data_IF_534867549847
#
_entry.id   IF_534867549847
#
_cell.length_a   1.000
_cell.length_b   1.000
_cell.length_c   1.000
_cell.angle_alpha   90.00
_cell.angle_beta   90.00
_cell.angle_gamma   90.00
#
_symmetry.space_group_name_H-M   'P 1'
#
loop_
_entity.id
_entity.type
_entity.pdbx_description
1 polymer ?
#
# COMPACT_ATOMS: atom_id res chain seq x y z
N UNK A 1 24.44 22.30 4.69
CA UNK A 1 23.03 21.50 4.64
C UNK A 1 22.51 21.70 6.51
N UNK A 2 20.98 22.06 6.57
CA UNK A 2 20.33 21.83 7.74
C UNK A 2 20.10 20.44 7.95
N UNK A 3 20.30 19.94 9.15
CA UNK A 3 19.70 18.61 9.44
C UNK A 3 18.25 18.53 10.08
N UNK A 4 17.75 17.66 9.78
CA UNK A 4 16.23 17.41 10.12
C UNK A 4 16.29 16.51 10.87
N UNK A 5 15.02 16.38 11.26
CA UNK A 5 14.77 14.71 11.31
C UNK A 5 13.31 14.37 11.11
N UNK A 6 12.61 13.41 10.12
CA UNK A 6 11.60 12.53 9.69
C UNK A 6 11.18 11.62 10.15
N UNK A 7 9.92 11.16 10.43
CA UNK A 7 9.34 10.00 11.15
C UNK A 7 8.49 9.75 10.14
N UNK A 8 8.34 7.91 10.54
CA UNK A 8 7.28 7.25 9.37
C UNK A 8 6.98 5.94 10.71
N UNK A 9 5.98 5.30 10.26
CA UNK A 9 5.49 4.41 11.52
C UNK A 9 5.17 3.42 10.22
N UNK A 10 4.88 2.50 11.02
CA UNK A 10 3.77 0.74 10.51
C UNK A 10 3.01 0.56 11.42
N UNK A 11 2.28 -0.53 11.50
CA UNK A 11 1.57 -1.65 11.95
C UNK A 11 1.37 -2.87 11.47
N UNK A 12 1.42 -3.78 12.65
CA UNK A 12 1.45 -5.10 11.79
C UNK A 12 -0.09 -6.03 11.44
N UNK A 13 -0.15 -6.68 10.81
CA UNK A 13 -1.02 -7.63 10.25
C UNK A 13 -2.05 -7.88 11.11
N UNK A 14 -2.05 -7.43 12.43
CA UNK A 14 -2.61 -7.88 13.96
C UNK A 14 -3.51 -6.44 14.00
N UNK A 15 -2.96 -5.67 13.70
CA UNK A 15 -3.66 -4.18 13.74
C UNK A 15 -5.59 -3.85 13.20
N UNK A 16 -6.31 -3.25 13.94
CA UNK A 16 -7.81 -3.78 13.74
C UNK A 16 -7.67 -3.15 11.96
N UNK A 17 -7.32 -2.05 12.15
CA UNK A 17 -7.47 -1.24 10.63
C UNK A 17 -6.68 -2.25 9.57
N UNK A 18 -5.88 -3.00 9.82
CA UNK A 18 -5.19 -3.84 8.62
C UNK A 18 -6.20 -4.83 8.75
N UNK A 19 -6.24 -5.84 9.61
CA UNK A 19 -7.74 -6.65 9.43
C UNK A 19 -8.62 -6.30 8.67
N UNK A 20 -9.11 -5.28 8.69
CA UNK A 20 -10.12 -4.82 7.91
C UNK A 20 -9.63 -4.45 6.40
N UNK A 21 -8.28 -4.19 5.90
CA UNK A 21 -8.01 -3.78 4.87
C UNK A 21 -7.95 -5.17 4.40
N UNK A 22 -7.15 -6.21 4.96
CA UNK A 22 -6.94 -7.75 4.34
C UNK A 22 -8.02 -8.71 4.47
N UNK A 23 -9.32 -8.45 5.25
CA UNK A 23 -10.78 -9.16 4.71
C UNK A 23 -10.97 -8.33 3.15
N UNK A 24 -10.85 -7.08 3.18
CA UNK A 24 -11.86 -6.45 2.06
C UNK A 24 -10.84 -6.85 0.65
N UNK A 25 -9.34 -7.47 0.68
CA UNK A 25 -8.48 -7.57 -0.41
C UNK A 25 -8.71 -9.32 -0.30
N UNK A 26 -9.10 -9.67 0.25
CA UNK A 26 -9.32 -11.59 0.47
C UNK A 26 -10.77 -11.22 -0.45
N UNK A 27 -11.78 -10.89 0.04
CA UNK A 27 -12.91 -11.05 -0.38
C UNK A 27 -12.82 -10.87 -1.79
N UNK A 28 -11.89 -9.75 -2.67
CA UNK A 28 -11.37 -8.82 -3.66
C UNK A 28 -10.99 -10.08 -4.56
N UNK A 29 -9.92 -10.76 -3.92
CA UNK A 29 -9.15 -11.95 -4.39
C UNK A 29 -9.98 -13.04 -4.65
N UNK A 30 -11.21 -13.45 -3.92
CA UNK A 30 -11.82 -14.78 -4.08
C UNK A 30 -12.60 -14.21 -5.15
N UNK A 31 -13.26 -13.13 -5.13
CA UNK A 31 -14.20 -12.86 -6.70
C UNK A 31 -13.42 -12.68 -7.88
N UNK A 32 -12.21 -11.84 -8.04
CA UNK A 32 -11.16 -12.24 -8.83
C UNK A 32 -10.72 -13.35 -9.66
N UNK A 33 -10.89 -14.30 -8.77
CA UNK A 33 -9.97 -15.45 -8.99
C UNK A 33 -11.29 -16.12 -10.05
N UNK A 34 -12.50 -15.99 -9.63
CA UNK A 34 -13.30 -16.50 -10.02
C UNK A 34 -14.08 -15.62 -11.53
N UNK A 35 -14.27 -14.47 -11.39
CA UNK A 35 -14.76 -13.94 -12.52
C UNK A 35 -13.25 -12.34 -12.48
N UNK A 36 -12.54 -12.45 -13.42
CA UNK A 36 -11.52 -11.25 -13.49
C UNK A 36 -12.27 -10.10 -13.61
N UNK A 37 -13.69 -10.19 -14.19
CA UNK A 37 -14.67 -8.76 -14.86
C UNK A 37 -15.12 -8.29 -13.26
N UNK A 38 -15.15 -8.49 -12.16
CA UNK A 38 -15.93 -8.47 -10.87
C UNK A 38 -15.34 -6.75 -10.71
N UNK A 39 -16.82 -6.31 -10.74
CA UNK A 39 -16.15 -4.64 -10.26
C UNK A 39 -16.83 -4.79 -8.45
N UNK A 40 -15.52 -4.40 -7.67
CA UNK A 40 -16.12 -4.81 -5.80
C UNK A 40 -15.33 -2.96 -5.75
N UNK A 41 -16.03 -3.19 -4.41
CA UNK A 41 -16.09 -1.89 -3.57
C UNK A 41 -16.53 -2.74 -2.08
N UNK A 42 -15.59 -3.07 -1.58
CA UNK A 42 -16.22 -3.85 -0.25
C UNK A 42 -15.10 -3.22 0.98
N UNK A 43 -15.71 -2.47 1.95
CA UNK A 43 -15.18 -2.22 3.14
C UNK A 43 -15.53 -2.85 4.28
N UNK A 44 -14.56 -2.85 5.42
CA UNK A 44 -14.73 -3.60 6.05
C UNK A 44 -14.77 -2.63 7.30
N UNK A 45 -15.68 -2.64 8.68
CA UNK A 45 -15.74 -2.31 9.80
C UNK A 45 -15.67 -3.66 11.00
N UNK A 46 -14.13 -3.51 11.61
CA UNK A 46 -14.19 -4.24 13.24
C UNK A 46 -14.11 -3.66 14.44
N UNK A 47 -15.15 -4.24 15.44
CA UNK A 47 -15.23 -3.99 16.54
C UNK A 47 -15.19 -5.24 17.37
N UNK A 48 -15.00 -5.08 18.38
CA UNK A 48 -15.38 -5.61 20.03
C UNK A 48 -16.57 -7.66 19.48
N UNK A 49 -16.05 -8.26 18.92
CA UNK A 49 -16.58 -9.07 19.08
C UNK A 49 -17.07 -9.43 17.14
N UNK A 50 -17.14 -8.00 16.74
CA UNK A 50 -18.33 -8.25 15.08
C UNK A 50 -17.24 -7.85 14.14
N UNK A 51 -17.57 -8.27 13.07
CA UNK A 51 -17.12 -7.46 11.49
C UNK A 51 -18.36 -7.34 10.71
N UNK A 52 -18.39 -6.49 9.85
CA UNK A 52 -19.30 -6.02 9.49
C UNK A 52 -18.54 -5.80 8.02
N UNK A 53 -18.97 -6.19 6.84
CA UNK A 53 -18.62 -6.20 5.58
C UNK A 53 -19.96 -5.45 5.04
N UNK A 54 -19.43 -4.14 4.31
CA UNK A 54 -20.66 -3.80 3.59
C UNK A 54 -19.81 -2.89 2.20
N UNK A 55 -20.38 -2.85 1.29
CA UNK A 55 -20.46 -2.04 -0.01
C UNK A 55 -21.39 -2.68 -1.29
N UNK A 56 -20.79 -2.29 -2.47
CA UNK A 56 -21.31 -2.44 -3.95
C UNK A 56 -20.39 -3.76 -4.81
N UNK A 57 -20.74 -4.78 -5.43
CA UNK A 57 -20.18 -5.99 -6.09
C UNK A 57 -21.23 -6.07 -6.89
N UNK A 58 -20.47 -6.41 -7.89
CA UNK A 58 -21.03 -6.58 -9.15
C UNK A 58 -20.24 -7.64 -10.06
N UNK A 59 -20.58 -8.81 -9.90
CA UNK A 59 -19.84 -10.12 -10.71
C UNK A 59 -20.84 -11.19 -10.55
N UNK A 60 -20.22 -12.07 -11.17
CA UNK A 60 -21.23 -13.46 -11.88
C UNK A 60 -20.22 -14.64 -10.16
N UNK A 61 -19.07 -14.33 -10.10
CA UNK A 61 -18.48 -14.87 -8.75
C UNK A 61 -19.63 -15.38 -7.61
N UNK A 62 -19.11 -16.16 -6.74
CA UNK A 62 -19.23 -16.44 -5.26
C UNK A 62 -18.40 -16.54 -4.38
N UNK A 63 -18.52 -15.51 -3.41
CA UNK A 63 -17.59 -15.10 -1.91
C UNK A 63 -18.75 -16.03 -1.15
N UNK A 64 -18.09 -16.76 -0.20
CA UNK A 64 -18.42 -17.60 0.95
C UNK A 64 -17.52 -16.18 2.21
N UNK A 65 -18.01 -14.89 2.09
CA UNK A 65 -17.39 -14.12 3.14
C UNK A 65 -17.47 -14.21 4.35
N UNK A 66 -18.38 -15.52 5.22
CA UNK A 66 -18.48 -14.93 6.50
C UNK A 66 -16.90 -16.28 6.73
N UNK A 67 -16.84 -17.53 6.01
CA UNK A 67 -15.88 -18.19 6.17
C UNK A 67 -14.68 -17.65 6.19
N UNK A 68 -14.67 -16.70 4.67
CA UNK A 68 -13.16 -15.93 4.40
C UNK A 68 -12.85 -14.88 5.63
N UNK A 69 -13.75 -14.31 6.11
CA UNK A 69 -13.55 -13.51 7.21
C UNK A 69 -12.91 -14.18 8.60
N UNK A 70 -13.64 -15.35 8.67
CA UNK A 70 -13.29 -16.08 10.16
C UNK A 70 -11.38 -16.79 9.88
N UNK A 71 -11.46 -17.07 8.19
CA UNK A 71 -10.16 -17.79 8.11
C UNK A 71 -9.28 -16.45 8.46
N UNK A 72 -9.45 -15.62 7.67
CA UNK A 72 -7.98 -14.83 7.83
C UNK A 72 -8.16 -14.09 9.23
N UNK A 73 -8.73 -13.88 10.05
CA UNK A 73 -9.05 -13.41 11.06
C UNK A 73 -7.61 -14.44 12.22
N UNK A 74 -8.21 -15.95 11.85
CA UNK A 74 -7.18 -16.80 12.20
C UNK A 74 -6.05 -17.47 11.75
N UNK A 75 -5.98 -17.09 10.60
CA UNK A 75 -4.36 -16.78 9.97
C UNK A 75 -3.04 -15.46 10.51
N UNK A 76 -4.25 -14.93 10.85
CA UNK A 76 -3.33 -13.33 11.74
C UNK A 76 -2.75 -14.19 12.52
N UNK A 77 -3.59 -15.05 13.91
CA UNK A 77 -3.18 -15.18 15.21
C UNK A 77 -3.83 -14.64 15.76
N UNK A 78 -5.70 -14.32 15.73
CA UNK A 78 -6.88 -14.02 16.67
C UNK A 78 -7.73 -15.07 16.57
N UNK A 79 -6.99 -16.35 17.22
CA UNK A 79 -7.28 -17.67 17.47
C UNK A 79 -8.11 -18.48 18.97
N UNK A 80 -8.49 -16.67 19.93
CA UNK A 80 -8.47 -17.13 21.28
C UNK A 80 -8.98 -16.12 21.66
N UNK A 81 -10.25 -15.88 22.14
CA UNK A 81 -10.64 -14.69 23.07
C UNK A 81 -9.98 -13.84 24.03
N UNK A 82 -8.88 -14.90 24.59
CA UNK A 82 -7.64 -14.26 25.78
C UNK A 82 -6.89 -13.38 24.86
N UNK A 83 -7.14 -13.34 23.70
CA UNK A 83 -6.09 -12.76 22.95
C UNK A 83 -6.47 -10.89 22.41
N UNK A 84 -7.75 -10.96 22.86
CA UNK A 84 -9.13 -9.81 22.39
C UNK A 84 -9.98 -10.41 21.01
N UNK A 85 -9.60 -11.14 20.48
CA UNK A 85 -10.35 -11.34 19.56
C UNK A 85 -10.33 -12.72 18.90
N UNK A 86 -11.17 -13.30 18.20
CA UNK A 86 -11.49 -14.75 17.66
C UNK A 86 -11.87 -15.33 16.62
N UNK A 87 -11.55 -15.39 15.59
CA UNK A 87 -12.14 -15.55 14.01
C UNK A 87 -13.23 -16.55 14.49
N UNK A 88 -13.02 -17.47 15.35
CA UNK A 88 -13.65 -19.03 15.43
C UNK A 88 -15.01 -18.36 16.03
N UNK A 89 -15.50 -17.57 16.77
CA UNK A 89 -16.69 -16.75 17.58
C UNK A 89 -17.31 -15.47 17.38
N UNK A 90 -16.55 -14.84 16.61
CA UNK A 90 -17.22 -13.15 16.24
C UNK A 90 -18.01 -13.34 15.22
N UNK A 91 -18.95 -12.48 15.48
CA UNK A 91 -19.91 -12.15 14.47
C UNK A 91 -19.78 -11.95 13.24
N UNK A 92 -20.29 -12.26 12.02
CA UNK A 92 -20.11 -11.60 11.01
C UNK A 92 -21.63 -11.02 10.40
N UNK A 93 -21.48 -9.85 10.00
CA UNK A 93 -22.67 -9.20 8.88
C UNK A 93 -22.33 -8.91 7.93
N UNK A 94 -23.07 -9.01 6.63
CA UNK A 94 -22.93 -8.79 5.46
C UNK A 94 -24.19 -7.95 4.98
N UNK A 95 -23.69 -7.06 4.51
CA UNK A 95 -24.47 -5.76 3.72
C UNK A 95 -23.51 -5.23 2.69
N UNK A 96 -23.86 -6.01 1.51
CA UNK A 96 -23.69 -5.95 0.30
C UNK A 96 -24.71 -5.94 -0.74
N UNK A 97 -24.49 -4.77 -1.49
CA UNK A 97 -25.65 -4.25 -2.25
C UNK A 97 -25.02 -4.66 -3.98
N UNK A 98 -25.62 -4.29 -5.24
CA UNK A 98 -25.24 -4.33 -5.91
C UNK A 98 -24.62 -3.08 -6.43
N UNK A 99 -23.46 -2.53 -7.49
CA UNK A 99 -23.10 -1.77 -8.40
C UNK A 99 -24.11 -0.47 -8.66
N UNK A 100 -24.52 0.48 -8.69
CA UNK A 100 -25.25 1.67 -9.46
C UNK A 100 -25.66 1.64 -10.92
N UNK A 101 -26.39 1.24 -11.25
CA UNK A 101 -26.53 1.42 -12.56
C UNK A 101 -25.82 2.85 -13.76
N UNK A 102 -25.86 3.62 -12.70
CA UNK A 102 -25.65 5.12 -13.58
C UNK A 102 -24.39 5.38 -12.95
N UNK A 103 -23.19 4.52 -12.26
CA UNK A 103 -21.94 4.74 -12.10
C UNK A 103 -21.29 3.59 -13.15
N UNK A 104 -22.31 2.10 -13.05
CA UNK A 104 -21.66 1.25 -14.53
C UNK A 104 -21.75 1.90 -15.86
N UNK A 105 -22.75 2.77 -15.97
CA UNK A 105 -22.62 3.46 -17.41
C UNK A 105 -21.71 4.23 -17.91
N UNK A 106 -21.08 4.97 -16.30
CA UNK A 106 -19.70 5.97 -16.92
C UNK A 106 -18.52 5.07 -17.16
N UNK A 107 -18.29 4.45 -16.38
CA UNK A 107 -16.90 3.20 -16.54
C UNK A 107 -16.78 2.54 -17.78
N UNK A 108 -18.23 1.74 -18.04
CA UNK A 108 -18.62 0.81 -19.31
C UNK A 108 -18.11 1.61 -20.58
N UNK A 109 -18.16 2.46 -20.52
CA UNK A 109 -18.73 2.90 -21.82
C UNK A 109 -17.69 5.20 -21.34
N UNK A 110 -16.65 5.26 -21.91
CA UNK A 110 -16.35 6.52 -21.54
C UNK A 110 -16.49 7.33 -21.62
N UNK A 111 -16.67 8.75 -21.40
CA UNK A 111 -17.13 10.01 -21.91
C UNK A 111 -16.56 10.74 -23.30
N UNK A 112 -15.83 10.45 -23.56
CA UNK A 112 -14.95 10.18 -24.99
C UNK A 112 -15.74 9.60 -26.04
N UNK A 113 -16.54 8.41 -25.83
CA UNK A 113 -17.13 7.66 -26.43
C UNK A 113 -18.67 7.88 -26.29
N UNK A 114 -19.18 8.63 -25.10
CA UNK A 114 -20.37 9.18 -25.42
C UNK A 114 -20.74 9.83 -26.02
N UNK A 115 -19.67 11.38 -25.95
CA UNK A 115 -19.68 12.85 -26.46
C UNK A 115 -19.59 12.47 -28.32
N UNK A 116 -18.08 11.74 -28.52
CA UNK A 116 -18.03 11.39 -29.98
C UNK A 116 -19.62 11.19 -31.07
N UNK A 117 -20.42 10.33 -30.52
CA UNK A 117 -21.39 9.76 -31.18
C UNK A 117 -21.17 8.54 -32.16
N UNK A 118 -21.96 8.04 -32.30
CA UNK A 118 -22.02 6.84 -33.19
C UNK A 118 -21.64 7.30 -34.33
N UNK A 119 -20.98 8.37 -35.04
CA UNK A 119 -20.75 9.05 -35.79
C UNK A 119 -19.43 9.12 -36.90
N UNK A 120 -18.57 8.64 -36.35
CA UNK A 120 -17.66 8.20 -36.96
C UNK A 120 -17.24 6.80 -36.55
N UNK A 121 -16.91 6.01 -37.78
CA UNK A 121 -16.35 4.36 -37.76
C UNK A 121 -14.77 4.63 -37.86
N UNK A 122 -14.58 2.95 -37.34
CA UNK A 122 -13.04 2.24 -38.15
C UNK A 122 -12.02 2.39 -36.94
N UNK A 123 -11.90 3.65 -36.30
CA UNK A 123 -10.48 3.99 -34.98
C UNK A 123 -11.28 3.57 -33.98
N UNK A 124 -11.65 2.99 -33.30
CA UNK A 124 -12.18 2.75 -31.71
C UNK A 124 -10.90 2.37 -30.74
N UNK A 125 -10.11 2.96 -30.29
CA UNK A 125 -9.16 2.90 -29.37
C UNK A 125 -9.64 1.84 -28.45
N UNK A 126 -9.98 1.20 -27.98
CA UNK A 126 -10.47 0.15 -27.23
C UNK A 126 -9.92 0.84 -25.55
N UNK A 127 -8.92 0.87 -25.53
CA UNK A 127 -8.32 2.04 -24.18
C UNK A 127 -9.00 3.08 -23.44
N UNK A 128 -9.78 3.44 -24.96
CA UNK A 128 -11.01 4.74 -24.49
C UNK A 128 -11.71 4.16 -24.09
N UNK A 129 -12.30 2.80 -24.25
CA UNK A 129 -13.56 2.37 -23.93
C UNK A 129 -13.81 2.78 -22.39
N UNK A 130 -12.91 2.62 -21.15
CA UNK A 130 -13.08 2.12 -20.14
C UNK A 130 -12.69 3.78 -19.38
N UNK A 131 -13.81 4.19 -19.14
CA UNK A 131 -13.60 5.78 -17.79
C UNK A 131 -13.21 5.29 -16.80
N UNK A 132 -12.60 6.55 -16.25
CA UNK A 132 -11.92 6.67 -14.62
C UNK A 132 -13.31 6.07 -13.70
N UNK A 133 -13.62 5.11 -12.90
CA UNK A 133 -14.59 4.79 -11.87
C UNK A 133 -14.81 5.94 -10.70
N UNK A 134 -14.08 6.93 -10.68
CA UNK A 134 -14.67 8.28 -9.77
C UNK A 134 -13.72 9.22 -10.27
N UNK A 135 -14.00 10.38 -9.94
CA UNK A 135 -12.81 11.84 -10.41
C UNK A 135 -11.67 11.37 -8.80
N UNK A 136 -10.59 11.65 -8.81
CA UNK A 136 -9.76 11.82 -7.74
C UNK A 136 -8.11 12.31 -8.32
N UNK A 137 -7.02 12.17 -7.67
CA UNK A 137 -5.96 12.67 -7.92
C UNK A 137 -4.96 12.06 -6.94
N UNK A 138 -4.46 11.07 -7.75
CA UNK A 138 -3.25 10.07 -6.99
C UNK A 138 -1.48 10.85 -7.63
N UNK A 139 -0.70 9.92 -6.48
CA UNK A 139 0.13 10.39 -6.48
C UNK A 139 1.36 9.30 -6.17
N UNK A 140 2.80 9.15 -7.16
CA UNK A 140 3.55 8.29 -6.80
C UNK A 140 5.03 8.87 -6.81
N UNK A 141 5.55 8.33 -5.82
CA UNK A 141 7.15 8.85 -5.68
C UNK A 141 7.74 7.28 -6.03
N UNK A 142 9.32 8.39 -6.12
CA UNK A 142 10.60 7.35 -5.94
C UNK A 142 11.70 7.74 -5.38
N UNK A 143 12.80 7.39 -4.92
CA UNK A 143 13.95 7.97 -4.09
C UNK A 143 15.32 6.68 -4.47
N UNK A 144 16.37 7.58 -4.77
CA UNK A 144 17.67 6.81 -4.60
C UNK A 144 17.82 6.38 -3.19
N UNK A 145 17.46 6.76 -2.21
CA UNK A 145 17.66 6.10 -0.64
C UNK A 145 17.53 4.60 -0.49
N UNK A 146 16.82 3.78 -0.99
CA UNK A 146 17.12 2.38 -1.04
C UNK A 146 17.23 1.52 -2.27
N UNK A 147 17.35 0.23 -2.45
CA UNK A 147 17.41 -0.51 -3.18
C UNK A 147 16.64 -0.62 -3.81
N UNK A 148 14.99 -0.57 -3.34
CA UNK A 148 13.71 -1.03 -3.55
C UNK A 148 12.88 0.55 -4.25
N UNK A 149 13.56 1.66 -4.08
CA UNK A 149 13.68 2.69 -4.27
C UNK A 149 12.29 3.03 -3.51
N UNK A 150 12.63 3.46 -1.93
CA UNK A 150 11.27 4.20 -1.28
C UNK A 150 11.90 4.95 -0.22
N UNK A 151 11.42 5.73 0.32
CA UNK A 151 11.96 6.50 1.37
C UNK A 151 12.42 5.68 2.41
N UNK A 152 13.16 5.51 3.32
CA UNK A 152 14.14 4.83 3.98
C UNK A 152 13.53 5.13 5.24
N UNK A 153 12.83 5.75 5.97
CA UNK A 153 11.61 5.78 7.36
C UNK A 153 10.76 4.95 7.42
N UNK A 154 10.19 4.95 5.92
CA UNK A 154 8.66 3.77 5.99
C UNK A 154 9.03 2.33 5.73
N UNK A 155 10.08 3.00 4.80
CA UNK A 155 10.94 0.86 4.50
C UNK A 155 11.47 0.36 5.63
N UNK A 156 12.10 1.06 6.67
CA UNK A 156 12.50 0.95 7.70
C UNK A 156 11.27 -0.04 8.79
N UNK A 157 10.01 1.08 8.94
CA UNK A 157 8.91 0.95 9.76
C UNK A 157 8.47 -0.68 9.05
N UNK A 158 8.06 -0.50 7.62
CA UNK A 158 7.41 -1.82 7.59
C UNK A 158 8.61 -3.14 7.46
N UNK A 159 9.75 -3.20 7.41
CA UNK A 159 10.36 -4.41 7.51
C UNK A 159 10.37 -4.74 9.29
N UNK A 160 10.40 -3.32 10.17
CA UNK A 160 10.47 -3.90 11.89
C UNK A 160 8.71 -4.29 11.94
N UNK A 161 7.64 -4.02 11.43
CA UNK A 161 6.38 -4.17 11.63
C UNK A 161 6.26 -6.14 11.18
N UNK A 162 6.47 -5.91 9.61
CA UNK A 162 6.72 -7.52 9.07
C UNK A 162 7.27 -8.80 10.36
N UNK A 163 8.88 -7.98 10.47
CA UNK A 163 9.85 -8.73 11.53
C UNK A 163 9.06 -9.52 12.65
N UNK A 164 8.10 -8.31 13.41
CA UNK A 164 7.75 -8.39 14.90
C UNK A 164 6.29 -9.51 14.45
N UNK A 165 5.71 -9.77 13.01
CA UNK A 165 4.92 -10.42 12.85
C UNK A 165 5.61 -12.11 12.56
N UNK A 166 6.86 -12.21 11.69
CA UNK A 166 7.32 -13.20 11.74
C UNK A 166 7.81 -13.92 12.98
N UNK A 167 8.53 -13.02 14.49
CA UNK A 167 8.57 -14.03 15.08
C UNK A 167 7.89 -14.30 15.90
N UNK A 168 7.16 -13.57 16.03
CA UNK A 168 4.98 -14.22 16.72
C UNK A 168 4.89 -14.98 15.77
N UNK A 169 5.05 -15.37 14.93
CA UNK A 169 4.70 -16.60 14.30
C UNK A 169 5.43 -18.11 14.20
N UNK A 170 6.57 -17.70 13.85
CA UNK A 170 7.48 -18.85 14.43
C UNK A 170 7.63 -19.08 15.30
N UNK A 171 7.36 -18.57 16.57
CA UNK A 171 8.07 -18.92 17.69
C UNK A 171 8.79 -18.39 18.07
N UNK A 172 9.34 -18.09 17.97
CA UNK A 172 10.97 -17.38 18.25
C UNK A 172 10.57 -16.09 19.76
N UNK A 173 9.70 -15.32 19.55
CA UNK A 173 8.96 -14.50 20.92
C UNK A 173 7.56 -15.13 21.14
N UNK A 174 7.85 -16.16 21.38
CA UNK A 174 6.04 -17.24 21.69
C UNK A 174 5.01 -16.56 22.35
N UNK A 175 5.11 -15.15 23.30
CA UNK A 175 4.59 -14.48 24.05
C UNK A 175 3.70 -13.46 23.25
N UNK A 176 4.00 -12.91 21.90
CA UNK A 176 3.72 -11.51 21.08
C UNK A 176 2.34 -11.75 21.20
N UNK A 177 1.61 -11.03 21.04
CA UNK A 177 0.19 -11.46 19.97
C UNK A 177 0.43 -10.60 18.65
N UNK A 178 -0.86 -10.52 17.97
CA UNK A 178 -0.89 -10.02 16.63
C UNK A 178 -1.02 -8.44 16.93
N UNK A 179 -1.67 -7.30 17.17
CA UNK A 179 -1.25 -6.24 17.26
C UNK A 179 0.03 -5.88 17.40
N UNK A 180 0.51 -4.84 16.83
CA UNK A 180 1.92 -4.28 16.70
C UNK A 180 2.03 -3.13 16.41
N UNK A 181 2.96 -2.09 16.47
CA UNK A 181 3.08 -0.65 15.74
C UNK A 181 4.95 -0.34 15.89
N UNK A 182 5.11 0.49 14.43
CA UNK A 182 6.33 0.52 14.68
C UNK A 182 6.73 1.56 14.07
N UNK A 183 7.86 2.79 14.23
CA UNK A 183 7.74 3.69 13.95
C UNK A 183 9.08 4.54 14.48
N UNK A 184 9.69 4.90 13.13
CA UNK A 184 11.19 5.45 12.87
C UNK A 184 11.38 6.46 12.54
N UNK A 185 12.49 7.14 13.05
CA UNK A 185 12.70 8.52 13.25
C UNK A 185 13.99 8.52 12.43
N UNK A 186 14.84 9.21 11.24
CA UNK A 186 16.20 9.33 10.75
C UNK A 186 16.38 10.57 10.70
N UNK A 187 17.51 11.09 10.81
CA UNK A 187 18.14 12.51 10.62
C UNK A 187 18.74 12.61 9.46
N UNK A 188 18.30 13.72 8.86
CA UNK A 188 18.77 14.19 7.11
C UNK A 188 19.75 15.21 7.50
N UNK A 189 20.69 15.06 6.44
CA UNK A 189 21.82 16.27 5.83
C UNK A 189 21.27 16.51 4.48
N UNK A 190 20.24 17.89 4.55
CA UNK A 190 19.57 17.91 3.19
C UNK A 190 18.65 16.50 2.71
N UNK A 191 18.49 16.01 1.58
CA UNK A 191 17.99 15.02 1.04
C UNK A 191 18.37 13.68 1.71
N UNK A 192 19.94 13.69 1.76
CA UNK A 192 20.39 12.64 2.16
C UNK A 192 20.17 11.75 3.85
N UNK A 193 19.56 10.78 3.83
CA UNK A 193 19.70 10.00 5.42
C UNK A 193 20.74 9.59 5.98
N UNK A 194 21.22 9.54 6.86
CA UNK A 194 22.88 10.01 8.13
C UNK A 194 22.79 9.38 9.15
N UNK A 195 21.51 9.18 9.64
CA UNK A 195 21.58 8.59 11.41
C UNK A 195 20.32 7.76 11.67
N UNK A 196 19.91 6.82 12.21
CA UNK A 196 19.16 6.36 12.77
C UNK A 196 18.87 7.37 14.11
N UNK A 197 18.04 7.89 14.65
CA UNK A 197 17.93 8.53 15.72
C UNK A 197 17.33 8.06 16.81
N UNK A 198 15.85 7.83 16.58
CA UNK A 198 15.01 7.04 17.57
C UNK A 198 13.80 5.64 16.44
N UNK A 199 13.71 4.41 17.32
CA UNK A 199 12.82 3.44 16.93
C UNK A 199 12.31 3.32 18.10
N UNK A 200 11.03 3.34 17.54
CA UNK A 200 9.38 2.67 18.68
C UNK A 200 9.06 1.90 17.82
N UNK A 201 8.80 0.95 19.17
CA UNK A 201 8.02 -0.70 18.60
C UNK A 201 7.13 -0.92 20.03
N UNK A 202 6.15 -0.83 19.51
CA UNK A 202 4.94 -1.08 21.16
C UNK A 202 4.10 -2.57 19.81
N UNK A 203 4.21 -3.59 20.76
CA UNK A 203 3.76 -4.86 20.91
C UNK A 203 3.21 -5.54 21.67
N UNK A 204 1.74 -5.97 21.23
CA UNK A 204 0.64 -6.58 21.91
C UNK A 204 1.51 -7.97 22.61
N UNK A 205 1.15 -8.30 23.36
CA UNK A 205 1.68 -9.61 24.10
C UNK A 205 0.58 -10.40 25.45
N UNK A 206 1.06 -11.42 25.97
CA UNK A 206 1.04 -11.65 26.97
C UNK A 206 0.63 -11.39 28.24
N UNK A 207 -0.39 -11.39 29.05
CA UNK A 207 -0.32 -11.11 30.49
C UNK A 207 0.94 -12.04 31.29
N UNK A 208 1.18 -11.14 32.23
CA UNK A 208 2.44 -11.34 33.19
C UNK A 208 3.81 -11.60 33.11
N UNK A 209 4.13 -10.70 31.52
CA UNK A 209 5.51 -10.88 31.49
C UNK A 209 6.48 -9.45 31.99
N UNK A 210 7.39 -10.23 32.08
CA UNK A 210 8.59 -8.74 32.79
C UNK A 210 8.88 -8.16 31.02
N UNK A 211 8.52 -6.84 31.05
CA UNK A 211 8.84 -5.91 30.14
C UNK A 211 10.55 -5.64 29.92
N UNK A 212 11.19 -5.20 31.11
CA UNK A 212 12.37 -5.28 31.08
C UNK A 212 13.44 -5.73 30.50
N UNK A 213 12.94 -7.14 31.73
CA UNK A 213 13.91 -8.20 31.48
C UNK A 213 13.38 -9.40 30.62
N UNK A 214 12.73 -9.25 29.40
CA UNK A 214 11.98 -10.59 28.58
C UNK A 214 11.65 -9.03 26.81
N UNK A 215 10.49 -8.63 27.13
CA UNK A 215 9.91 -7.94 25.97
C UNK A 215 11.20 -6.98 25.11
N UNK A 216 11.75 -6.59 26.56
CA UNK A 216 12.65 -5.42 25.60
C UNK A 216 14.22 -5.24 25.32
N UNK A 217 14.69 -6.97 25.72
CA UNK A 217 16.32 -7.86 25.07
C UNK A 217 15.38 -8.61 23.83
N UNK A 218 14.06 -8.86 24.07
CA UNK A 218 13.66 -9.69 22.80
C UNK A 218 13.73 -8.98 21.47
N UNK A 219 12.56 -7.89 21.97
CA UNK A 219 12.03 -7.10 20.44
C UNK A 219 13.66 -5.77 19.90
N UNK A 220 14.22 -5.83 20.90
CA UNK A 220 15.81 -4.98 20.62
C UNK A 220 16.35 -6.25 19.90
N UNK A 221 17.06 -7.54 20.13
CA UNK A 221 17.73 -8.60 19.36
C UNK A 221 16.91 -9.36 17.98
N UNK A 222 15.87 -9.55 18.64
CA UNK A 222 15.02 -10.80 17.20
C UNK A 222 14.85 -9.90 16.29
N UNK A 223 13.91 -8.25 16.49
CA UNK A 223 13.62 -7.45 15.89
C UNK A 223 14.18 -6.33 15.39
N UNK A 224 15.16 -5.61 16.08
CA UNK A 224 15.34 -4.11 15.53
C UNK A 224 16.84 -4.53 15.05
N UNK A 225 17.72 -5.25 15.94
CA UNK A 225 18.93 -5.85 15.34
C UNK A 225 19.28 -6.85 14.37
N UNK A 226 18.00 -7.50 14.02
CA UNK A 226 17.81 -7.98 12.93
C UNK A 226 17.88 -7.72 11.76
N UNK A 227 16.37 -5.97 11.67
CA UNK A 227 16.66 -5.30 10.36
C UNK A 227 17.36 -4.56 10.37
N UNK A 228 18.33 -4.12 11.32
CA UNK A 228 19.54 -3.16 11.05
C UNK A 228 20.78 -4.00 10.56
N UNK A 229 20.83 -4.91 10.75
CA UNK A 229 22.14 -5.94 10.28
C UNK A 229 21.66 -5.93 8.61
N UNK A 230 20.74 -6.21 8.29
CA UNK A 230 20.13 -6.17 7.01
C UNK A 230 20.37 -5.11 6.09
N UNK A 231 20.40 -3.95 6.40
CA UNK A 231 20.22 -2.74 5.95
C UNK A 231 21.99 -3.02 5.39
N UNK A 232 22.50 -3.24 6.38
CA UNK A 232 24.02 -3.23 5.92
C UNK A 232 24.30 -3.93 4.50
N UNK A 233 23.51 -5.16 4.47
CA UNK A 233 23.57 -5.94 3.32
C UNK A 233 23.03 -5.10 2.12
N UNK A 234 22.26 -4.25 2.56
CA UNK A 234 21.92 -3.63 1.31
C UNK A 234 22.51 -2.24 1.02
N UNK A 235 23.71 -2.26 1.93
CA UNK A 235 24.15 -1.08 0.93
C UNK A 235 23.86 -0.05 1.94
N UNK A 236 22.93 0.09 2.61
CA UNK A 236 22.65 1.59 2.74
C UNK A 236 23.50 2.12 3.64
N UNK A 237 24.21 2.79 3.57
CA UNK A 237 25.26 3.96 4.79
C UNK A 237 24.53 4.53 5.43
N UNK A 238 24.46 4.12 6.67
CA UNK A 238 23.23 4.69 7.54
C UNK A 238 24.04 4.76 8.99
N UNK A 239 24.23 5.32 9.79
CA UNK A 239 24.89 5.41 11.41
C UNK A 239 23.42 4.88 11.78
N UNK A 240 23.55 4.01 12.95
CA UNK A 240 22.82 2.96 14.06
C UNK A 240 23.24 2.91 15.06
N UNK A 241 24.41 2.97 15.46
CA UNK A 241 25.05 2.33 16.66
C UNK A 241 24.36 3.20 17.82
N UNK A 242 23.77 4.52 18.00
CA UNK A 242 23.53 4.97 19.26
C UNK A 242 21.95 5.27 19.09
N UNK A 243 21.19 4.73 18.34
CA UNK A 243 19.37 5.38 18.66
C UNK A 243 19.01 4.58 19.62
N UNK A 244 18.18 5.69 19.99
CA UNK A 244 17.35 5.35 20.80
C UNK A 244 16.23 4.55 20.53
N UNK A 245 15.91 3.45 21.41
CA UNK A 245 15.01 2.14 21.63
C UNK A 245 13.83 2.24 22.50
N UNK A 246 12.81 2.64 22.30
CA UNK A 246 11.66 2.55 22.99
C UNK A 246 11.11 1.61 22.96
N UNK A 247 10.67 0.81 23.21
CA UNK A 247 9.68 -0.50 23.59
C UNK A 247 8.78 -0.35 24.51
N UNK A 248 7.40 -0.02 24.23
CA UNK A 248 5.99 -0.40 24.72
C UNK A 248 6.49 1.05 26.02
N UNK A 249 6.48 2.33 24.83
CA UNK A 249 6.75 3.43 25.87
C UNK A 249 5.68 3.31 27.17
N UNK A 250 4.03 3.18 26.66
CA UNK A 250 3.27 3.19 27.47
C UNK A 250 3.04 2.29 28.38
N UNK A 251 3.93 1.31 29.01
CA UNK A 251 3.90 0.11 30.09
C UNK A 251 2.86 -1.35 29.24
N UNK A 252 2.42 -1.68 29.78
CA UNK A 252 1.63 -3.33 29.55
C UNK A 252 0.58 -2.63 28.36
N UNK A 253 0.60 -3.93 27.22
CA UNK A 253 -0.09 -3.75 25.74
C UNK A 253 -0.76 -5.18 25.73
N UNK A 254 -1.70 -5.58 26.88
CA UNK A 254 -1.91 -7.12 26.49
C UNK A 254 -3.26 -6.76 25.89
N UNK A 255 -4.11 -5.64 26.10
CA UNK A 255 -5.34 -5.74 25.32
C UNK A 255 -5.07 -5.27 24.20
N UNK A 256 -5.27 -5.74 23.25
CA UNK A 256 -5.60 -5.25 21.49
C UNK A 256 -5.61 -5.43 20.39
N UNK A 257 -6.01 -5.23 19.46
CA UNK A 257 -6.93 -5.76 18.42
C UNK A 257 -8.07 -5.15 18.37
N UNK A 258 -9.25 -5.89 18.07
CA UNK A 258 -10.67 -5.42 17.96
C UNK A 258 -11.12 -5.00 19.11
N UNK A 259 -11.03 -5.31 20.26
CA UNK A 259 -11.22 -5.17 21.82
C UNK A 259 -10.27 -4.03 22.10
N UNK A 260 -9.70 -3.54 21.53
CA UNK A 260 -9.25 -2.13 21.84
C UNK A 260 -8.98 -1.09 21.17
N UNK A 261 -9.78 -1.65 20.31
CA UNK A 261 -10.01 -0.25 18.91
C UNK A 261 -10.68 -0.68 18.33
N UNK A 262 -11.40 -0.19 17.32
CA UNK A 262 -12.13 -0.22 16.42
C UNK A 262 -11.33 0.14 14.85
N UNK A 263 -11.36 -1.00 14.14
CA UNK A 263 -10.77 -1.34 12.33
C UNK A 263 -11.32 -0.72 11.46
N UNK A 264 -10.84 -0.16 10.53
CA UNK A 264 -12.24 -0.03 9.09
C UNK A 264 -10.95 0.28 8.03
N UNK A 265 -11.64 -0.25 6.69
CA UNK A 265 -10.73 -0.39 5.59
C UNK A 265 -10.43 0.85 5.17
N UNK A 266 -9.39 1.12 5.11
CA UNK A 266 -8.50 2.41 4.38
C UNK A 266 -8.35 3.36 5.30
N UNK A 267 -8.14 3.15 6.76
CA UNK A 267 -7.38 4.08 7.56
C UNK A 267 -6.11 4.20 7.54
N UNK A 268 -5.48 3.10 6.98
CA UNK A 268 -4.04 3.77 6.68
C UNK A 268 -3.08 3.90 5.57
N UNK A 269 -3.80 4.34 4.59
CA UNK A 269 -3.48 4.77 3.53
C UNK A 269 -1.88 5.44 3.46
N UNK A 270 -1.76 6.29 4.06
CA UNK A 270 -0.21 6.83 4.57
C UNK A 270 0.72 5.95 4.75
N UNK A 271 0.29 4.93 5.52
CA UNK A 271 1.21 3.28 5.97
C UNK A 271 1.11 3.02 4.53
N UNK A 272 0.38 2.60 4.08
CA UNK A 272 -0.07 2.02 2.64
C UNK A 272 0.52 2.38 1.22
N UNK A 273 1.27 3.69 1.60
CA UNK A 273 1.96 4.46 0.88
C UNK A 273 3.37 4.75 0.84
N UNK A 274 4.15 5.74 1.43
CA UNK A 274 5.22 6.73 1.24
C UNK A 274 5.25 7.29 2.75
N UNK A 275 4.53 6.43 3.76
CA UNK A 275 4.83 6.53 5.16
C UNK A 275 4.95 8.39 5.77
N UNK A 276 4.37 9.39 4.72
CA UNK A 276 4.22 10.73 5.07
C UNK A 276 5.45 11.40 4.22
N UNK A 277 6.39 11.28 3.37
CA UNK A 277 7.12 11.30 2.88
C UNK A 277 7.34 12.30 1.62
N UNK A 278 5.95 11.82 0.55
CA UNK A 278 5.32 12.00 -0.17
C UNK A 278 3.96 12.34 0.20
N UNK A 279 3.36 13.50 -1.08
CA UNK A 279 1.76 13.51 -0.94
C UNK A 279 0.86 12.46 -1.04
N UNK A 280 -0.41 12.71 -1.37
CA UNK A 280 -0.97 11.73 -1.02
C UNK A 280 -2.54 12.21 -1.29
N UNK A 281 -3.33 11.31 -2.26
CA UNK A 281 -4.64 11.95 -2.79
C UNK A 281 -6.00 11.88 -2.47
N UNK A 282 -5.75 10.76 -1.18
CA UNK A 282 -6.85 10.13 0.11
C UNK A 282 -7.54 9.06 -0.42
N UNK A 283 -7.46 8.51 -1.58
CA UNK A 283 -8.21 7.34 -1.76
C UNK A 283 -7.52 6.46 -1.10
N UNK A 284 -8.22 4.98 -0.57
CA UNK A 284 -8.06 3.91 -0.27
C UNK A 284 -8.10 2.92 -1.10
N UNK A 285 -6.90 2.16 -0.74
CA UNK A 285 -6.66 0.96 -1.51
C UNK A 285 -7.61 -0.62 -1.65
N UNK A 286 -7.88 -0.73 -0.55
CA UNK A 286 -8.30 -2.25 -0.07
C UNK A 286 -9.77 -2.46 -0.37
N UNK A 287 -10.31 -3.33 -0.85
CA UNK A 287 -11.74 -3.65 -1.44
C UNK A 287 -11.76 -3.23 -2.66
N UNK A 288 -11.18 -2.53 -2.78
CA UNK A 288 -11.39 -1.83 -4.88
C UNK A 288 -10.65 -2.91 -5.75
N UNK A 289 -11.54 -2.83 -6.49
CA UNK A 289 -11.11 -3.74 -8.05
C UNK A 289 -10.42 -2.60 -8.73
N UNK A 290 -9.52 -2.73 -10.12
CA UNK A 290 -8.62 -1.78 -10.66
C UNK A 290 -9.25 -0.72 -11.67
N UNK A 291 -10.78 -0.79 -11.62
CA UNK A 291 -11.29 0.25 -11.94
C UNK A 291 -11.39 1.27 -11.46
N UNK A 292 -11.16 1.54 -10.28
CA UNK A 292 -10.90 2.27 -9.13
C UNK A 292 -9.56 2.92 -9.27
N UNK A 293 -10.06 4.00 -9.84
CA UNK A 293 -8.78 4.52 -10.12
C UNK A 293 -7.78 5.36 -9.03
N UNK A 294 -8.29 5.54 -8.09
CA UNK A 294 -7.64 5.25 -6.22
C UNK A 294 -6.30 4.20 -6.56
N UNK A 295 -6.61 2.93 -6.54
CA UNK A 295 -5.95 2.32 -6.88
C UNK A 295 -4.71 1.76 -8.01
N UNK A 296 -5.43 1.76 -9.33
CA UNK A 296 -4.79 1.34 -10.23
C UNK A 296 -3.81 2.57 -11.10
N UNK A 297 -4.51 3.84 -10.62
CA UNK A 297 -3.46 4.93 -11.12
C UNK A 297 -2.62 4.88 -9.56
N UNK A 298 -2.94 4.79 -8.42
CA UNK A 298 -1.70 5.28 -7.64
C UNK A 298 -0.67 4.45 -7.66
N UNK A 299 -0.62 2.94 -8.13
CA UNK A 299 0.00 2.10 -8.63
C UNK A 299 0.78 2.39 -9.64
N UNK A 300 0.67 3.21 -10.81
CA UNK A 300 0.50 3.65 -11.95
C UNK A 300 1.81 4.21 -12.19
N UNK A 301 1.05 5.03 -11.34
CA UNK A 301 1.73 6.60 -10.62
C UNK A 301 3.37 5.96 -9.78
N UNK A 302 3.20 5.12 -9.04
CA UNK A 302 4.10 4.56 -8.22
C UNK A 302 5.51 4.05 -9.80
N UNK A 303 4.89 3.03 -10.39
CA UNK A 303 5.50 2.65 -11.44
C UNK A 303 5.83 3.48 -12.33
N UNK A 304 5.33 4.42 -12.48
CA UNK A 304 6.18 5.84 -13.81
C UNK A 304 7.42 6.20 -12.62
N UNK A 305 7.33 7.05 -11.14
CA UNK A 305 8.25 7.38 -10.60
C UNK A 305 9.32 6.65 -10.55
N UNK A 306 9.12 5.24 -10.62
CA UNK A 306 10.85 4.25 -9.80
C UNK A 306 11.17 3.88 -10.78
N UNK A 307 10.66 4.25 -12.07
CA UNK A 307 10.96 3.85 -13.47
C UNK A 307 11.80 5.28 -14.12
N UNK A 308 11.25 6.31 -13.54
CA UNK A 308 12.26 7.81 -13.77
C UNK A 308 13.60 7.60 -13.01
N UNK A 309 13.54 7.28 -11.61
CA UNK A 309 14.52 6.98 -11.10
C UNK A 309 15.58 5.96 -11.07
N UNK A 310 15.23 4.61 -11.47
CA UNK A 310 15.56 3.71 -12.11
C UNK A 310 16.33 4.02 -13.41
N UNK A 311 15.71 5.17 -13.90
CA UNK A 311 16.44 5.50 -15.28
C UNK A 311 17.50 6.68 -15.25
N UNK A 312 17.65 7.04 -14.00
CA UNK A 312 18.63 8.17 -14.01
C UNK A 312 18.48 9.28 -14.31
N UNK A 313 17.21 9.67 -14.68
CA UNK A 313 16.73 10.74 -14.90
C UNK A 313 16.73 11.89 -13.73
N UNK A 314 16.66 10.92 -12.53
CA UNK A 314 16.25 11.98 -11.41
C UNK A 314 16.88 11.19 -10.09
N UNK A 315 17.29 11.65 -8.81
CA UNK A 315 17.53 10.87 -7.82
C UNK A 315 16.06 10.95 -7.04
N UNK A 316 15.11 11.23 -7.20
CA UNK A 316 13.96 12.02 -6.67
C UNK A 316 12.93 11.95 -7.76
N UNK A 317 12.07 11.51 -7.25
CA UNK A 317 10.51 11.72 -8.55
C UNK A 317 9.16 11.72 -7.63
N UNK A 318 8.61 12.36 -7.88
CA UNK A 318 7.26 12.50 -7.52
C UNK A 318 6.30 12.27 -8.25
N UNK A 319 5.05 12.18 -8.94
CA UNK A 319 4.30 12.20 -10.42
C UNK A 319 2.62 12.02 -9.41
N UNK A 320 1.61 13.21 -10.06
CA UNK A 320 0.44 13.32 -10.01
C UNK A 320 -0.15 12.82 -11.33
N UNK A 321 -1.44 11.99 -10.91
CA UNK A 321 -2.25 12.23 -11.72
C UNK A 321 -3.51 12.52 -11.54
N UNK A 322 -4.18 12.75 -12.32
CA UNK A 322 -5.80 13.35 -12.01
C UNK A 322 -6.77 12.86 -13.06
N UNK A 323 -8.24 12.75 -12.71
CA UNK A 323 -8.97 11.58 -13.38
C UNK A 323 -10.34 12.23 -12.86
N UNK A 324 -11.37 12.89 -14.11
CA UNK A 324 -12.32 12.94 -13.77
C UNK A 324 -13.50 12.32 -14.03
N UNK A 325 -14.31 11.74 -12.94
CA UNK A 325 -15.35 10.25 -13.18
C UNK A 325 -16.20 10.02 -15.18
N UNK A 326 -15.32 8.98 -15.10
CA UNK A 326 -15.87 8.81 -16.64
C UNK A 326 -15.13 9.07 -17.67
N UNK A 327 -14.41 9.95 -17.73
CA UNK A 327 -13.33 10.20 -18.19
C UNK A 327 -11.93 9.14 -18.51
N UNK A 328 -11.67 8.48 -19.96
CA UNK A 328 -10.54 7.90 -20.25
C UNK A 328 -9.14 8.83 -19.85
N UNK A 329 -8.89 9.98 -20.29
CA UNK A 329 -8.12 10.55 -20.65
C UNK A 329 -7.47 11.11 -19.45
N UNK A 330 -6.29 11.39 -18.03
CA UNK A 330 -6.04 11.94 -17.48
C UNK A 330 -6.45 13.54 -17.87
N UNK A 331 -7.34 14.56 -16.38
CA UNK A 331 -7.38 15.38 -16.84
C UNK A 331 -6.10 16.52 -16.49
N UNK A 332 -4.68 15.99 -15.85
CA UNK A 332 -3.37 16.68 -15.95
C UNK A 332 -2.24 15.63 -15.25
N UNK A 333 -1.22 16.04 -16.04
CA UNK A 333 -0.12 15.50 -14.98
C UNK A 333 0.95 16.08 -14.96
N UNK A 334 1.52 16.23 -13.53
CA UNK A 334 2.20 16.90 -12.64
C UNK A 334 3.99 15.77 -12.94
N UNK A 335 5.02 16.56 -12.86
CA UNK A 335 5.95 15.61 -12.28
C UNK A 335 7.24 16.86 -11.62
N UNK A 336 7.59 16.16 -10.29
CA UNK A 336 8.25 17.25 -9.73
C UNK A 336 9.83 16.55 -9.39
N UNK A 337 10.62 16.79 -9.30
CA UNK A 337 12.42 15.89 -9.16
C UNK A 337 13.15 16.47 -7.95
N UNK A 338 12.67 17.54 -7.36
CA UNK A 338 12.65 18.24 -6.32
C UNK A 338 14.83 18.95 -6.62
N UNK A 339 14.86 19.33 -7.53
CA UNK A 339 16.25 19.43 -8.41
C UNK A 339 17.11 18.62 -8.37
N UNK A 340 17.16 17.19 -8.47
CA UNK A 340 17.59 16.22 -8.57
C UNK A 340 17.78 15.88 -10.18
N UNK A 341 17.06 16.51 -10.88
CA UNK A 341 16.58 15.84 -11.95
C UNK A 341 18.27 16.16 -13.09
N UNK A 342 18.61 14.64 -13.55
CA UNK A 342 20.03 14.89 -14.75
C UNK A 342 19.57 15.71 -16.27
N UNK A 343 18.53 16.14 -16.58
CA UNK A 343 18.01 16.26 -17.59
C UNK A 343 16.26 17.25 -17.45
N UNK A 344 15.95 18.53 -17.99
CA UNK A 344 15.04 19.30 -17.90
C UNK A 344 14.34 18.31 -17.35
N UNK A 345 13.04 19.15 -16.22
CA UNK A 345 11.56 18.16 -15.87
C UNK A 345 10.90 18.24 -17.24
N UNK A 346 11.22 19.47 -18.19
CA UNK A 346 9.56 18.87 -18.91
C UNK A 346 10.24 18.02 -20.02
N UNK A 347 11.26 17.98 -20.13
CA UNK A 347 11.53 16.39 -20.99
C UNK A 347 11.44 14.89 -20.48
N UNK A 348 11.88 15.08 -19.09
CA UNK A 348 10.85 13.83 -17.94
C UNK A 348 9.89 13.44 -18.25
N UNK A 349 8.69 14.80 -18.40
CA UNK A 349 7.30 14.78 -18.59
C UNK A 349 6.76 14.39 -19.57
N UNK A 350 7.46 15.03 -20.46
CA UNK A 350 7.34 13.97 -22.48
C UNK A 350 7.78 12.86 -22.62
N UNK A 351 8.56 12.83 -21.75
CA UNK A 351 9.32 11.33 -22.00
C UNK A 351 7.99 10.40 -21.01
N UNK A 352 7.42 10.69 -20.00
CA UNK A 352 6.47 9.43 -19.39
C UNK A 352 5.58 9.78 -20.16
N UNK A 353 4.90 10.69 -20.64
CA UNK A 353 3.55 10.99 -22.01
C UNK A 353 3.59 10.00 -22.97
N UNK A 354 5.33 10.02 -23.36
CA UNK A 354 5.42 8.94 -24.71
C UNK A 354 5.64 7.38 -24.10
N UNK A 355 5.95 6.99 -22.94
CA UNK A 355 6.21 5.43 -22.83
C UNK A 355 4.81 4.79 -22.01
N UNK A 356 4.16 5.95 -20.97
CA UNK A 356 3.42 5.17 -20.40
C UNK A 356 1.74 5.90 -20.85
N UNK A 357 0.67 4.54 -21.13
CA UNK A 357 -0.44 4.98 -21.22
C UNK A 357 -1.14 4.96 -19.82
N UNK A 358 -1.75 6.25 -19.21
CA UNK A 358 -2.20 6.61 -18.30
C UNK A 358 -3.43 6.53 -18.27
N UNK A 359 -4.30 5.72 -19.43
CA UNK A 359 -5.80 5.71 -19.28
C UNK A 359 -6.04 4.35 -18.41
N UNK A 360 -7.43 4.16 -17.65
CA UNK A 360 -7.03 3.40 -16.88
C UNK A 360 -7.84 1.38 -17.54
N UNK A 361 -8.12 1.55 -18.41
CA UNK A 361 -7.76 0.67 -19.19
C UNK A 361 -5.91 -0.04 -19.77
N UNK A 362 -5.63 0.71 -20.04
CA UNK A 362 -4.03 1.24 -20.48
C UNK A 362 -3.39 0.32 -19.12
N UNK A 363 -3.52 1.12 -17.78
CA UNK A 363 -2.66 0.59 -16.85
C UNK A 363 -2.84 -0.77 -16.33
N UNK A 364 -4.76 -0.80 -16.42
CA UNK A 364 -5.06 -2.93 -16.10
C UNK A 364 -4.20 -3.32 -17.02
N UNK A 365 -4.12 -3.24 -18.38
CA UNK A 365 -3.48 -4.31 -19.15
C UNK A 365 -1.91 -4.13 -18.70
N UNK A 366 -1.34 -3.52 -19.30
CA UNK A 366 -0.02 -3.07 -18.91
C UNK A 366 0.78 -3.57 -17.25
N UNK A 367 -0.42 -3.47 -16.24
CA UNK A 367 0.29 -4.01 -15.08
C UNK A 367 -0.64 -5.25 -14.70
N UNK A 368 -1.12 -5.78 -15.52
CA UNK A 368 -1.87 -6.91 -15.39
C UNK A 368 -2.77 -7.21 -14.25
N UNK A 369 -3.69 -6.02 -13.95
CA UNK A 369 -4.05 -6.00 -13.14
C UNK A 369 -5.30 -6.71 -12.38
N UNK A 370 -5.84 -7.64 -13.89
CA UNK A 370 -7.38 -8.37 -13.91
C UNK A 370 -7.16 -9.64 -12.62
N UNK A 371 -6.12 -9.80 -11.47
CA UNK A 371 -5.70 -11.63 -11.24
C UNK A 371 -5.99 -10.98 -9.66
N UNK A 372 -5.93 -12.26 -8.62
CA UNK A 372 -6.25 -11.97 -7.16
C UNK A 372 -5.13 -12.12 -6.61
N UNK A 373 -4.10 -10.92 -6.90
CA UNK A 373 -2.94 -10.48 -6.01
C UNK A 373 -2.59 -9.59 -4.98
N UNK A 374 -4.08 -9.05 -4.62
CA UNK A 374 -4.13 -7.95 -3.91
C UNK A 374 -4.27 -7.98 -2.02
N UNK A 375 -4.30 -9.56 -1.57
CA UNK A 375 -4.40 -9.75 -0.25
C UNK A 375 -3.35 -9.66 0.42
N UNK A 376 -2.21 -9.90 -0.50
CA UNK A 376 -0.10 -9.62 0.00
C UNK A 376 -0.03 -7.97 0.19
N UNK A 377 -1.53 -6.98 -0.58
CA UNK A 377 -0.76 -5.49 -0.59
C UNK A 377 -1.20 -4.92 0.43
N UNK A 378 -2.48 -5.33 1.63
CA UNK A 378 -2.95 -4.99 2.63
C UNK A 378 -2.09 -4.57 3.66
N UNK A 379 -0.81 -5.46 3.82
CA UNK A 379 -0.09 -4.83 4.78
C UNK A 379 1.36 -4.94 4.22
N UNK A 380 1.99 -3.91 5.50
CA UNK A 380 3.52 -3.84 5.21
C UNK A 380 3.57 -2.82 4.23
N UNK A 381 2.93 -2.27 3.22
CA UNK A 381 3.17 -1.41 2.28
C UNK A 381 2.42 -1.91 1.13
N UNK A 382 2.30 -1.36 -0.13
CA UNK A 382 1.89 -1.47 -1.47
C UNK A 382 3.23 -1.58 -2.26
N UNK A 383 3.45 -0.10 -1.83
CA UNK A 383 4.95 -0.42 -2.81
C UNK A 383 6.17 -0.71 -2.02
N UNK A 384 7.80 -0.85 -2.77
CA UNK A 384 8.37 -1.35 -2.37
C UNK A 384 9.08 -2.41 -2.28
N UNK A 385 7.82 -3.77 -2.66
CA UNK A 385 8.13 -5.04 -2.21
C UNK A 385 8.11 -5.86 -3.60
N UNK A 386 9.54 -6.31 -4.19
CA UNK A 386 10.00 -6.96 -5.57
C UNK A 386 9.17 -8.36 -5.41
N UNK A 387 7.99 -8.55 -5.20
CA UNK A 387 7.33 -9.22 -5.47
C UNK A 387 7.17 -9.60 -6.61
N UNK A 388 7.40 -10.76 -7.15
CA UNK A 388 6.57 -10.91 -8.92
C UNK A 388 5.19 -10.30 -9.92
N UNK A 389 4.03 -10.60 -8.17
CA UNK A 389 2.70 -10.37 -8.51
C UNK A 389 3.06 -9.01 -9.00
N UNK A 390 3.69 -8.00 -8.15
CA UNK A 390 3.62 -6.51 -8.20
C UNK A 390 4.18 -6.25 -9.25
N UNK A 391 3.95 -5.91 -10.25
CA UNK A 391 4.29 -5.93 -11.54
C UNK A 391 4.42 -3.52 -11.70
N UNK A 392 3.71 -3.04 -10.93
CA UNK A 392 4.10 -1.54 -10.53
C UNK A 392 5.32 -1.29 -9.94
N UNK A 393 6.11 -2.40 -9.47
CA UNK A 393 7.52 -2.58 -8.57
C UNK A 393 8.60 -2.45 -10.36
N UNK A 394 8.16 -2.93 -11.02
CA UNK A 394 8.71 -3.46 -12.32
C UNK A 394 9.34 -1.82 -12.54
N UNK A 395 11.14 -2.12 -13.04
CA UNK A 395 11.71 -1.37 -13.94
C UNK A 395 11.90 -1.16 -15.53
N UNK A 396 11.20 -2.03 -15.59
CA UNK A 396 10.67 -2.46 -17.03
C UNK A 396 11.20 -1.40 -18.54
N UNK A 397 10.31 -0.35 -18.05
CA UNK A 397 10.32 1.04 -18.96
C UNK A 397 11.57 2.16 -18.82
N UNK A 398 12.24 1.45 -18.03
CA UNK A 398 13.43 2.84 -17.75
C UNK A 398 14.54 2.91 -18.47
N UNK A 399 15.18 2.23 -19.56
CA UNK A 399 15.35 2.06 -20.74
C UNK A 399 14.83 2.89 -21.77
N UNK A 400 13.27 2.90 -22.12
CA UNK A 400 12.75 3.33 -23.23
C UNK A 400 12.43 4.86 -22.54
N UNK A 401 12.13 5.40 -21.10
CA UNK A 401 12.40 6.52 -20.76
C UNK A 401 13.52 6.94 -20.98
N UNK A 402 15.03 6.51 -20.60
CA UNK A 402 16.30 7.01 -21.03
C UNK A 402 16.24 7.32 -22.60
N UNK A 403 15.84 6.59 -23.49
CA UNK A 403 15.54 6.78 -24.33
C UNK A 403 14.91 8.19 -25.18
N UNK A 404 13.50 7.66 -24.55
CA UNK A 404 12.76 9.30 -24.91
C UNK A 404 13.34 10.29 -24.40
N UNK A 405 13.68 10.64 -23.61
CA UNK A 405 14.25 11.99 -22.52
C UNK A 405 15.25 12.22 -23.28
N UNK A 406 16.27 11.74 -24.63
CA UNK A 406 16.76 12.14 -24.84
C UNK A 406 16.70 12.74 -26.37
N UNK A 407 15.23 12.57 -26.81
CA UNK A 407 15.12 12.96 -28.25
C UNK A 407 13.88 14.11 -28.24
N UNK A 408 13.51 13.85 -26.52
CA UNK A 408 12.39 15.43 -26.35
C UNK A 408 13.34 16.50 -26.38
#
# INVERSE_FOLDING_TARGET
MSRSLFTSESVTEGHPDKIADQISDGILDELLRQDPASRVAVETLITTGQVHVAGEVSTSAYADIATLVRQKILDIGYDSSAKGFDGASCGVSVSIGAQSPDIAQGVDTAYEQRVRGASQGEDEDELDRQGAGDQGLMFGYATAETPTLMPLPIDLAHRLARRLAEVRKDGTVPYLRPDGKTQVTIEYLGSRPVRLDTVVVSSQHAGDIDLDGHLVPDIRTHVVDHVLERLADDGIELATGDHRLLVNPTGRFEIGGPMGDAGLTGRKIIIDTYGGYARHGGGAFSGKDPSKVDRSAAYAMRWVAKNVVAAGLAERCEVQVAYAIGKAEPVGLFVETFGTHAVAVEKIEQAVTEVFDLRPAAIIRDLDLLRPIYSRTAVYGHFGREIAEFTWESTDRADALRKAAKTA
#
